data_IF_451063709783
#
_entry.id   IF_451063709783
#
_cell.length_a   1.000
_cell.length_b   1.000
_cell.length_c   1.000
_cell.angle_alpha   90.00
_cell.angle_beta   90.00
_cell.angle_gamma   90.00
#
_symmetry.space_group_name_H-M   'P 1'
#
loop_
_entity.id
_entity.type
_entity.pdbx_description
1 polymer ?
#
# COMPACT_ATOMS: atom_id res chain seq x y z
N UNK A 1 -39.72 26.44 9.59
CA UNK A 1 -39.05 27.40 9.63
C UNK A 1 -40.31 28.34 8.93
N UNK A 2 -40.32 30.00 8.70
CA UNK A 2 -40.99 30.69 7.93
C UNK A 2 -40.64 31.08 6.37
N UNK A 3 -41.31 31.14 5.67
CA UNK A 3 -41.10 31.52 4.59
C UNK A 3 -39.92 32.93 4.24
N UNK A 4 -40.38 33.61 4.76
CA UNK A 4 -39.40 35.11 4.90
C UNK A 4 -37.74 34.34 5.62
N UNK A 5 -37.78 34.00 6.52
CA UNK A 5 -36.68 33.62 6.78
C UNK A 5 -36.03 32.74 5.96
N UNK A 6 -36.37 31.98 4.85
CA UNK A 6 -35.96 31.12 4.18
C UNK A 6 -35.38 31.98 3.03
N UNK A 7 -36.07 33.06 2.51
CA UNK A 7 -35.76 34.17 1.49
C UNK A 7 -34.62 35.22 1.73
N UNK A 8 -34.53 35.33 3.19
CA UNK A 8 -33.24 36.12 3.55
C UNK A 8 -32.19 35.36 3.36
N UNK A 9 -32.03 33.67 3.83
CA UNK A 9 -31.23 33.23 3.89
C UNK A 9 -30.82 32.21 2.71
N UNK A 10 -31.91 31.77 1.80
CA UNK A 10 -31.36 31.80 0.27
C UNK A 10 -30.15 31.49 -0.37
N UNK A 11 -29.90 33.30 -0.19
CA UNK A 11 -28.36 33.20 -0.83
C UNK A 11 -27.22 32.89 -0.54
N UNK A 12 -27.04 32.40 1.28
CA UNK A 12 -26.20 31.92 1.61
C UNK A 12 -26.25 30.70 1.66
N UNK A 13 -27.29 30.50 1.64
CA UNK A 13 -27.67 28.47 0.76
C UNK A 13 -27.03 28.21 -0.53
N UNK A 14 -26.77 29.32 -1.58
CA UNK A 14 -26.86 28.87 -2.41
C UNK A 14 -25.23 28.97 -2.60
N UNK A 15 -24.49 29.66 -1.96
CA UNK A 15 -23.00 29.90 -2.18
C UNK A 15 -22.28 29.16 -0.99
N UNK A 16 -23.21 28.46 -0.07
CA UNK A 16 -22.82 26.99 1.03
C UNK A 16 -22.36 27.82 2.03
N UNK A 17 -22.37 29.15 2.62
CA UNK A 17 -22.17 29.70 3.73
C UNK A 17 -22.80 29.58 5.18
N UNK A 18 -23.44 28.51 5.00
CA UNK A 18 -24.62 28.40 6.10
C UNK A 18 -23.68 27.14 6.83
N UNK A 19 -24.37 26.83 8.52
CA UNK A 19 -23.84 25.89 9.22
C UNK A 19 -24.37 24.39 8.22
N UNK A 20 -23.76 23.34 8.92
CA UNK A 20 -24.62 22.11 8.06
C UNK A 20 -26.34 22.15 8.62
N UNK A 21 -26.35 22.47 10.02
CA UNK A 21 -27.58 22.08 10.77
C UNK A 21 -28.87 23.16 10.04
N UNK A 22 -28.36 24.35 10.14
CA UNK A 22 -28.88 25.60 8.80
C UNK A 22 -29.58 24.93 7.95
N UNK A 23 -28.67 24.31 6.83
CA UNK A 23 -28.58 23.81 5.44
C UNK A 23 -29.58 22.89 5.54
N UNK A 24 -29.80 21.77 6.95
CA UNK A 24 -31.01 20.66 6.65
C UNK A 24 -32.08 21.30 6.75
N UNK A 25 -32.26 22.43 7.42
CA UNK A 25 -33.26 23.16 8.03
C UNK A 25 -33.78 23.81 6.53
N UNK A 26 -33.84 24.88 5.80
CA UNK A 26 -33.19 25.12 5.00
C UNK A 26 -33.96 23.89 3.56
N UNK A 27 -33.29 22.98 3.35
CA UNK A 27 -33.48 21.73 2.33
C UNK A 27 -35.26 21.12 2.92
N UNK A 28 -35.27 21.07 4.24
CA UNK A 28 -36.44 20.31 4.84
C UNK A 28 -37.37 21.54 3.84
N UNK A 29 -37.14 22.74 4.34
CA UNK A 29 -38.50 23.84 3.82
C UNK A 29 -38.57 23.70 2.34
N UNK A 30 -37.59 23.40 1.46
CA UNK A 30 -37.91 23.45 -0.39
C UNK A 30 -37.85 22.54 -0.24
N UNK A 31 -38.01 20.94 0.15
CA UNK A 31 -38.93 19.94 -0.18
C UNK A 31 -40.52 20.06 0.08
N UNK A 32 -40.79 21.17 0.99
CA UNK A 32 -42.33 21.09 1.08
C UNK A 32 -43.07 22.36 0.72
N UNK A 33 -42.26 23.79 0.41
CA UNK A 33 -43.28 24.72 -0.18
C UNK A 33 -42.26 25.37 -1.76
N UNK A 34 -43.08 24.72 -2.69
CA UNK A 34 -42.97 24.87 -4.12
C UNK A 34 -42.06 26.37 -4.23
N UNK A 35 -42.99 27.41 -3.78
CA UNK A 35 -42.57 28.66 -4.21
C UNK A 35 -41.40 28.63 -4.16
N UNK A 36 -40.71 28.51 -2.53
CA UNK A 36 -39.53 28.92 -2.34
C UNK A 36 -38.40 28.26 -3.22
N UNK A 37 -38.79 26.55 -3.75
CA UNK A 37 -38.45 26.14 -4.65
C UNK A 37 -38.14 26.31 -5.32
N UNK A 38 -39.40 27.38 -6.39
CA UNK A 38 -38.78 27.88 -7.85
C UNK A 38 -38.09 29.12 -6.95
N UNK A 39 -38.03 29.79 -6.08
CA UNK A 39 -37.15 31.23 -5.56
C UNK A 39 -35.78 30.94 -5.90
N UNK A 40 -35.56 29.30 -5.40
CA UNK A 40 -34.27 29.03 -5.30
C UNK A 40 -33.48 28.65 -6.40
N UNK A 41 -34.56 27.46 -7.50
CA UNK A 41 -33.98 27.34 -8.54
C UNK A 41 -33.72 28.26 -9.75
N UNK A 42 -34.55 29.33 -9.76
CA UNK A 42 -34.79 30.56 -10.33
C UNK A 42 -33.27 31.26 -10.03
N UNK A 43 -32.38 31.44 -9.06
CA UNK A 43 -31.43 31.98 -8.23
C UNK A 43 -30.30 31.06 -8.73
N UNK A 44 -30.46 30.09 -8.40
CA UNK A 44 -29.74 29.08 -8.57
C UNK A 44 -29.27 29.26 -10.12
N UNK A 45 -30.19 28.71 -11.09
CA UNK A 45 -30.16 29.39 -12.64
C UNK A 45 -29.29 30.59 -13.02
N UNK A 46 -29.23 31.50 -12.92
CA UNK A 46 -28.85 32.98 -12.76
C UNK A 46 -27.24 32.54 -12.75
N UNK A 47 -27.17 31.78 -11.05
CA UNK A 47 -26.27 32.13 -10.77
C UNK A 47 -25.45 31.02 -11.64
N UNK A 48 -25.33 30.13 -12.32
CA UNK A 48 -25.14 28.83 -13.11
C UNK A 48 -24.82 29.37 -14.54
N UNK A 49 -25.64 30.50 -15.37
CA UNK A 49 -25.16 30.94 -16.55
C UNK A 49 -24.43 32.16 -16.29
N UNK A 50 -24.04 32.57 -15.20
CA UNK A 50 -23.08 33.89 -14.92
C UNK A 50 -21.80 33.33 -14.63
N UNK A 51 -21.90 31.96 -14.21
CA UNK A 51 -20.31 30.80 -13.65
C UNK A 51 -20.19 30.51 -15.18
N UNK A 52 -21.03 30.06 -15.90
CA UNK A 52 -20.51 29.59 -17.53
C UNK A 52 -20.06 30.64 -18.01
N UNK A 53 -20.64 31.77 -18.60
CA UNK A 53 -19.93 32.67 -18.84
C UNK A 53 -19.09 33.35 -18.90
N UNK A 54 -18.58 32.92 -17.28
CA UNK A 54 -17.38 33.51 -16.97
C UNK A 54 -16.17 32.71 -17.04
N UNK A 55 -16.49 31.20 -17.36
CA UNK A 55 -15.35 30.17 -17.43
C UNK A 55 -15.01 30.25 -19.04
N UNK A 56 -16.38 30.61 -19.99
CA UNK A 56 -16.30 30.14 -21.19
C UNK A 56 -14.98 31.43 -20.95
N UNK A 57 -15.54 33.01 -20.39
CA UNK A 57 -14.00 33.93 -21.22
C UNK A 57 -12.67 33.48 -20.09
N UNK A 58 -12.73 32.67 -19.36
CA UNK A 58 -11.32 32.55 -18.27
C UNK A 58 -11.08 31.57 -19.47
N UNK A 59 -11.39 30.33 -20.14
CA UNK A 59 -10.90 29.70 -21.21
C UNK A 59 -10.48 30.35 -22.58
N UNK A 60 -10.86 31.52 -22.43
CA UNK A 60 -10.31 32.18 -24.02
C UNK A 60 -9.14 32.81 -23.40
N UNK A 61 -8.75 32.97 -22.47
CA UNK A 61 -7.06 33.18 -21.76
C UNK A 61 -6.20 32.33 -21.91
N UNK A 62 -5.05 33.06 -22.28
CA UNK A 62 -4.10 31.99 -21.76
C UNK A 62 -3.31 31.72 -21.03
N UNK A 63 -3.48 30.74 -20.51
CA UNK A 63 -2.68 30.67 -19.07
C UNK A 63 -1.09 30.44 -19.42
N UNK A 64 -0.20 31.36 -18.90
CA UNK A 64 0.87 31.41 -18.96
C UNK A 64 1.55 29.80 -18.45
N UNK A 65 2.46 29.47 -19.29
CA UNK A 65 3.20 28.19 -18.99
C UNK A 65 4.06 27.79 -18.07
N UNK A 66 4.36 28.96 -17.64
CA UNK A 66 4.86 28.06 -15.53
C UNK A 66 3.94 28.11 -15.12
N UNK A 67 2.46 28.74 -15.02
CA UNK A 67 2.12 28.95 -13.85
C UNK A 67 1.28 27.30 -14.15
N UNK A 68 0.87 26.94 -15.43
CA UNK A 68 0.50 25.15 -15.71
C UNK A 68 0.82 24.60 -15.64
N UNK A 69 2.12 24.46 -15.22
CA UNK A 69 3.31 23.46 -14.99
C UNK A 69 3.53 23.56 -13.47
N UNK A 70 3.24 24.57 -13.03
CA UNK A 70 3.18 24.39 -11.41
C UNK A 70 1.94 23.93 -10.67
N UNK A 71 0.61 24.45 -11.23
CA UNK A 71 -0.35 23.71 -11.15
C UNK A 71 -0.49 22.04 -10.87
N UNK A 72 -0.04 21.85 -12.70
CA UNK A 72 0.58 20.46 -12.66
C UNK A 72 1.12 19.22 -11.67
N UNK A 73 2.20 20.08 -11.33
CA UNK A 73 3.09 18.89 -10.57
C UNK A 73 2.27 19.17 -9.31
N UNK A 74 1.59 20.24 -8.56
CA UNK A 74 0.69 20.64 -7.50
C UNK A 74 -0.18 19.16 -7.51
N UNK A 75 -1.09 19.01 -8.66
CA UNK A 75 -2.03 17.93 -8.53
C UNK A 75 -1.68 16.76 -8.80
N UNK A 76 -0.66 16.41 -9.05
CA UNK A 76 0.23 14.88 -9.57
C UNK A 76 0.61 14.55 -7.65
N UNK A 77 1.20 15.51 -7.25
CA UNK A 77 1.37 15.53 -5.46
C UNK A 77 0.14 15.37 -4.48
N UNK A 78 -0.66 15.71 -5.01
CA UNK A 78 -2.53 15.48 -4.12
C UNK A 78 -3.25 14.29 -4.67
N UNK A 79 -3.32 13.97 -5.94
CA UNK A 79 -3.88 12.70 -6.64
C UNK A 79 -3.57 11.24 -6.11
N UNK A 80 -2.22 11.34 -5.88
CA UNK A 80 -1.94 10.44 -5.23
C UNK A 80 -1.96 9.88 -3.77
N UNK A 81 -2.12 11.23 -2.59
CA UNK A 81 -2.65 11.00 -1.60
C UNK A 81 -3.98 10.73 -1.29
N UNK A 82 -4.75 11.52 -2.42
CA UNK A 82 -6.23 11.41 -2.44
C UNK A 82 -6.55 10.02 -2.40
N UNK A 83 -6.07 9.15 -3.49
CA UNK A 83 -6.21 8.03 -4.11
C UNK A 83 -6.47 6.70 -2.80
N UNK A 84 -4.75 7.26 -2.18
CA UNK A 84 -4.44 6.85 -1.19
C UNK A 84 -5.37 6.64 0.15
N UNK A 85 -5.64 7.58 0.35
CA UNK A 85 -7.03 7.91 1.45
C UNK A 85 -7.95 7.52 0.73
N UNK A 86 -8.71 7.38 -0.18
CA UNK A 86 -10.02 6.97 -0.81
C UNK A 86 -9.97 5.13 -0.66
N UNK A 87 -8.68 4.79 -1.10
CA UNK A 87 -8.55 3.44 -0.76
C UNK A 87 -8.55 3.19 0.61
N UNK A 88 -8.31 3.87 1.55
CA UNK A 88 -8.29 3.29 2.78
C UNK A 88 -9.55 3.76 3.53
N UNK A 89 -10.42 4.50 3.16
CA UNK A 89 -11.76 4.91 3.15
C UNK A 89 -12.87 3.33 3.28
N UNK A 90 -12.33 2.83 1.88
CA UNK A 90 -13.52 1.81 1.43
C UNK A 90 -12.75 0.56 2.64
N UNK A 91 -11.08 0.41 2.36
CA UNK A 91 -11.23 -0.54 3.54
C UNK A 91 -11.64 -0.72 4.55
N UNK A 92 -11.62 0.43 5.50
CA UNK A 92 -12.11 0.63 6.55
C UNK A 92 -13.73 0.18 7.29
N UNK A 93 -14.65 0.65 6.21
CA UNK A 93 -16.10 -0.01 6.03
C UNK A 93 -16.12 -1.71 5.44
N UNK A 94 -15.26 -2.43 4.62
CA UNK A 94 -15.30 -3.82 4.84
C UNK A 94 -14.31 -4.36 6.03
N UNK A 95 -13.91 -3.62 6.73
CA UNK A 95 -13.28 -3.99 7.58
C UNK A 95 -14.43 -4.24 8.87
N UNK A 96 -15.08 -3.21 9.42
CA UNK A 96 -16.57 -3.26 10.06
C UNK A 96 -17.11 -4.60 9.58
N UNK A 97 -17.58 -5.03 8.07
CA UNK A 97 -18.69 -6.04 8.00
C UNK A 97 -17.59 -7.19 8.47
N UNK A 98 -16.75 -7.22 7.56
CA UNK A 98 -15.46 -8.50 7.73
C UNK A 98 -15.34 -8.86 9.27
N UNK A 99 -15.10 -8.26 10.76
CA UNK A 99 -15.10 -7.89 11.73
C UNK A 99 -16.31 -8.90 12.45
N UNK A 100 -17.77 -8.37 12.01
CA UNK A 100 -19.04 -8.96 12.29
C UNK A 100 -19.17 -10.28 11.77
N UNK A 101 -18.28 -10.10 10.14
CA UNK A 101 -18.56 -11.56 9.66
C UNK A 101 -17.74 -12.68 10.34
N UNK A 102 -16.54 -12.42 10.63
CA UNK A 102 -15.88 -13.38 11.15
C UNK A 102 -16.38 -13.67 13.03
N UNK A 103 -16.97 -13.00 13.52
CA UNK A 103 -17.30 -12.89 14.72
C UNK A 103 -18.73 -14.03 14.06
N UNK A 104 -19.50 -13.99 13.30
CA UNK A 104 -20.89 -15.18 13.09
C UNK A 104 -19.89 -16.32 12.63
N UNK A 105 -18.48 -16.17 11.81
CA UNK A 105 -17.98 -17.35 11.55
C UNK A 105 -17.41 -18.45 12.71
N UNK A 106 -16.94 -17.66 13.69
CA UNK A 106 -16.49 -18.14 14.53
C UNK A 106 -17.53 -18.65 15.50
N UNK A 107 -18.38 -18.23 16.19
CA UNK A 107 -19.50 -18.96 16.74
C UNK A 107 -21.34 -19.99 15.79
N UNK A 108 -20.43 -20.24 14.42
CA UNK A 108 -21.31 -21.00 13.91
C UNK A 108 -20.39 -21.97 12.68
N UNK A 109 -20.00 -22.93 13.15
CA UNK A 109 -18.66 -24.21 12.22
C UNK A 109 -19.55 -24.30 10.81
N UNK A 110 -20.46 -24.76 11.06
CA UNK A 110 -21.50 -25.01 9.43
C UNK A 110 -21.63 -24.15 8.53
N UNK A 111 -20.70 -23.25 8.86
CA UNK A 111 -20.79 -22.06 7.26
C UNK A 111 -19.36 -22.38 6.44
N UNK A 112 -18.36 -23.09 7.27
CA UNK A 112 -17.64 -22.86 6.45
C UNK A 112 -16.95 -23.85 4.96
N UNK A 113 -18.37 -24.90 5.23
CA UNK A 113 -18.15 -26.03 3.82
C UNK A 113 -18.90 -25.25 2.48
N UNK A 114 -19.38 -24.66 3.07
CA UNK A 114 -20.32 -23.61 1.52
C UNK A 114 -19.40 -22.77 0.68
N UNK A 115 -18.39 -22.22 1.44
CA UNK A 115 -17.56 -20.64 0.82
C UNK A 115 -16.57 -21.58 0.35
N UNK A 116 -16.20 -23.16 0.42
CA UNK A 116 -15.28 -23.49 -0.52
C UNK A 116 -15.58 -23.92 -1.81
N UNK A 117 -17.01 -23.78 -1.87
CA UNK A 117 -17.57 -23.74 -3.56
C UNK A 117 -17.70 -23.07 -4.55
N UNK A 118 -17.42 -21.51 -3.98
CA UNK A 118 -17.42 -19.99 -5.12
C UNK A 118 -16.57 -19.94 -5.52
N UNK A 119 -16.23 -20.04 -7.10
CA UNK A 119 -15.09 -19.84 -7.98
C UNK A 119 -13.95 -18.63 -7.64
N UNK A 120 -15.44 -17.69 -7.51
CA UNK A 120 -14.47 -16.11 -7.42
C UNK A 120 -13.96 -16.12 -5.94
N UNK A 121 -14.24 -16.63 -4.66
CA UNK A 121 -13.87 -16.50 -3.68
C UNK A 121 -12.89 -17.51 -3.63
N UNK A 122 -12.93 -18.22 -4.37
CA UNK A 122 -11.11 -19.16 -4.32
C UNK A 122 -10.40 -18.45 -4.54
N UNK A 123 -10.10 -17.84 -5.89
CA UNK A 123 -9.21 -17.04 -6.21
C UNK A 123 -8.60 -15.67 -5.61
N UNK A 124 -9.51 -14.95 -5.00
CA UNK A 124 -9.93 -13.69 -4.14
C UNK A 124 -8.96 -14.18 -2.68
N UNK A 125 -9.32 -15.75 -2.59
CA UNK A 125 -8.85 -16.24 -0.84
C UNK A 125 -7.81 -16.11 -1.19
N UNK A 126 -7.05 -16.91 -2.26
CA UNK A 126 -5.67 -17.37 -2.56
C UNK A 126 -4.86 -16.12 -2.79
N UNK A 127 -5.43 -14.84 -3.13
CA UNK A 127 -4.63 -13.47 -3.07
C UNK A 127 -4.82 -12.79 -1.89
N UNK A 128 -5.76 -13.03 -0.83
CA UNK A 128 -5.60 -12.64 0.55
C UNK A 128 -5.42 -13.39 1.37
N UNK A 129 -4.98 -14.55 0.85
CA UNK A 129 -3.89 -15.72 1.86
C UNK A 129 -2.28 -15.79 1.60
N UNK A 130 -2.18 -14.82 0.87
CA UNK A 130 -0.50 -14.78 0.13
C UNK A 130 -0.31 -13.67 1.57
N UNK A 131 0.27 -14.11 2.78
CA UNK A 131 0.62 -13.36 3.93
C UNK A 131 1.58 -13.22 3.11
N UNK A 132 1.95 -11.30 3.06
CA UNK A 132 3.51 -11.12 3.33
C UNK A 132 4.29 -11.81 4.65
N UNK A 133 4.85 -12.32 4.28
CA UNK A 133 5.60 -13.41 5.85
C UNK A 133 6.81 -12.45 6.25
N UNK A 134 6.22 -12.11 7.18
CA UNK A 134 6.87 -11.57 7.63
C UNK A 134 7.39 -11.98 8.54
N UNK A 135 9.30 -12.77 8.51
CA UNK A 135 9.60 -13.73 9.08
C UNK A 135 10.44 -12.33 10.71
N UNK A 136 9.45 -12.44 11.30
CA UNK A 136 10.14 -11.33 12.31
C UNK A 136 11.35 -12.84 13.35
N UNK A 137 12.98 -12.66 13.16
CA UNK A 137 13.68 -13.05 14.26
C UNK A 137 13.53 -12.92 15.21
N UNK A 138 13.55 -11.63 15.35
CA UNK A 138 13.31 -11.45 17.00
C UNK A 138 11.61 -10.47 17.21
N UNK A 139 10.59 -11.37 18.49
CA UNK A 139 9.22 -10.59 17.95
C UNK A 139 9.95 -8.99 19.14
N UNK A 140 10.86 -8.69 19.75
CA UNK A 140 11.16 -7.28 20.04
C UNK A 140 11.39 -6.21 18.57
N UNK A 141 11.83 -6.91 17.65
CA UNK A 141 12.25 -5.97 16.46
C UNK A 141 11.53 -5.95 15.37
N UNK A 142 10.41 -5.62 15.70
CA UNK A 142 9.12 -5.78 14.56
C UNK A 142 9.30 -4.59 13.92
N UNK A 143 9.66 -3.26 14.60
CA UNK A 143 9.93 -2.40 13.74
C UNK A 143 11.00 -1.69 13.05
N UNK A 144 12.02 -3.06 13.13
CA UNK A 144 13.62 -2.84 12.00
C UNK A 144 13.03 -2.00 10.78
N UNK A 145 11.93 -2.62 9.34
CA UNK A 145 11.79 -3.07 8.43
C UNK A 145 11.00 -1.59 8.64
N UNK A 146 10.07 -0.72 9.16
CA UNK A 146 9.36 0.16 9.39
C UNK A 146 10.30 1.44 9.44
N UNK A 147 11.36 1.50 10.44
CA UNK A 147 12.34 2.43 11.11
C UNK A 147 13.58 2.57 9.97
N UNK A 148 13.94 1.80 8.85
CA UNK A 148 14.99 1.54 8.09
C UNK A 148 15.12 2.53 7.67
N UNK A 149 15.86 4.20 7.48
CA UNK A 149 16.09 4.87 7.03
C UNK A 149 17.86 4.55 5.93
N UNK A 150 17.68 4.19 5.12
CA UNK A 150 18.81 4.32 3.88
C UNK A 150 19.44 5.75 3.98
N UNK A 151 21.06 5.21 4.50
CA UNK A 151 21.80 6.57 3.98
C UNK A 151 22.25 6.01 2.56
N UNK A 152 22.55 5.13 2.03
CA UNK A 152 22.84 4.95 0.94
C UNK A 152 22.28 3.63 0.19
N UNK A 153 21.92 3.68 -0.63
CA UNK A 153 21.59 2.17 -1.32
C UNK A 153 22.36 2.17 -2.98
N UNK A 154 23.16 0.89 -3.10
CA UNK A 154 23.44 0.33 -4.11
C UNK A 154 22.08 -0.95 -4.92
N UNK A 155 22.07 -0.32 -6.00
CA UNK A 155 21.45 -1.61 -7.06
C UNK A 155 22.25 -2.40 -7.25
N UNK A 156 22.33 -3.62 -7.61
CA UNK A 156 23.14 -4.75 -7.63
C UNK A 156 22.18 -5.91 -8.95
N UNK A 157 22.80 -6.94 -9.85
CA UNK A 157 22.65 -7.39 -10.28
C UNK A 157 23.52 -8.38 -9.94
N UNK A 158 23.66 -9.19 -9.30
CA UNK A 158 24.45 -10.51 -9.31
C UNK A 158 23.61 -11.40 -9.25
N UNK A 159 23.50 -12.57 -9.98
CA UNK A 159 22.77 -13.21 -10.23
C UNK A 159 23.80 -14.90 -9.92
N UNK A 160 23.19 -16.28 -9.06
CA UNK A 160 23.90 -17.17 -8.97
C UNK A 160 22.88 -18.35 -9.20
N UNK A 161 23.08 -19.27 -10.11
CA UNK A 161 22.28 -20.15 -10.09
C UNK A 161 23.29 -21.92 -9.97
N UNK A 162 22.04 -22.27 -9.42
CA UNK A 162 22.76 -23.68 -9.15
C UNK A 162 21.82 -24.75 -8.81
N UNK A 163 21.73 -25.68 -9.88
CA UNK A 163 20.61 -26.76 -9.28
C UNK A 163 19.59 -26.85 -9.66
N UNK A 164 18.71 -26.22 -10.52
CA UNK A 164 17.42 -25.16 -10.79
C UNK A 164 16.94 -24.18 -9.59
N UNK A 165 18.12 -23.55 -9.04
CA UNK A 165 17.77 -22.44 -8.25
C UNK A 165 18.83 -21.52 -8.51
N UNK A 166 17.74 -20.64 -8.56
CA UNK A 166 18.68 -18.74 -9.01
C UNK A 166 18.33 -17.77 -7.54
N UNK A 167 19.82 -17.76 -7.16
CA UNK A 167 19.60 -16.44 -6.31
C UNK A 167 19.72 -15.30 -6.92
N UNK A 168 19.06 -14.09 -7.16
CA UNK A 168 19.86 -12.91 -7.61
C UNK A 168 19.80 -11.50 -6.58
N UNK A 169 21.20 -11.18 -5.82
CA UNK A 169 20.74 -10.27 -4.92
C UNK A 169 20.20 -8.81 -6.13
N UNK A 170 19.69 -8.19 -5.68
CA UNK A 170 18.95 -6.98 -5.95
C UNK A 170 19.40 -5.39 -5.62
N UNK A 171 19.41 -5.75 -4.31
CA UNK A 171 19.73 -4.39 -3.72
C UNK A 171 20.87 -4.54 -2.51
N UNK A 172 21.94 -3.50 -2.02
CA UNK A 172 22.11 -3.21 -1.14
C UNK A 172 21.72 -2.12 -0.39
N UNK A 173 21.18 -2.10 1.09
CA UNK A 173 21.03 -0.66 1.62
C UNK A 173 21.35 -0.57 2.95
N UNK A 174 22.22 0.35 2.94
CA UNK A 174 23.77 1.06 4.08
C UNK A 174 22.58 1.80 4.76
N UNK A 175 21.81 1.87 6.61
CA UNK A 175 21.97 2.90 7.07
C UNK A 175 22.39 3.19 8.49
N UNK A 176 22.15 3.98 9.39
CA UNK A 176 22.95 4.25 11.02
C UNK A 176 22.80 2.92 11.46
N UNK A 177 21.62 2.32 11.33
CA UNK A 177 21.24 1.20 12.29
C UNK A 177 21.69 -0.29 11.80
N UNK A 178 21.18 -0.42 10.84
CA UNK A 178 21.32 -1.44 9.87
C UNK A 178 21.83 -1.63 8.40
N UNK A 179 21.96 -2.61 7.97
CA UNK A 179 22.78 -3.24 6.48
C UNK A 179 21.33 -4.25 6.15
N UNK A 180 20.15 -3.55 4.80
CA UNK A 180 19.72 -4.60 4.35
C UNK A 180 19.66 -4.80 3.19
N UNK A 181 19.87 -5.98 2.45
CA UNK A 181 20.29 -7.18 1.66
C UNK A 181 19.21 -6.97 1.02
N UNK A 182 18.17 -7.16 -0.12
CA UNK A 182 17.39 -7.54 -0.79
C UNK A 182 17.74 -8.19 -1.79
N UNK A 183 17.26 -10.30 -1.42
CA UNK A 183 17.62 -10.77 -2.69
C UNK A 183 16.12 -11.68 -3.37
N UNK A 184 16.28 -12.02 -4.38
CA UNK A 184 15.37 -12.95 -5.07
C UNK A 184 15.84 -14.04 -5.49
N UNK A 185 14.87 -14.91 -4.64
CA UNK A 185 14.98 -16.91 -4.85
C UNK A 185 13.87 -17.19 -5.80
N UNK A 186 14.54 -18.18 -6.77
CA UNK A 186 13.43 -18.22 -7.77
C UNK A 186 13.62 -20.17 -8.08
N UNK A 187 13.18 -21.13 -7.75
CA UNK A 187 13.16 -22.33 -8.02
C UNK A 187 12.39 -22.94 -8.42
N UNK A 188 11.91 -24.31 -9.23
CA UNK A 188 10.87 -24.74 -9.82
C UNK A 188 10.57 -25.66 -8.65
N UNK A 189 9.67 -25.83 -8.24
CA UNK A 189 9.18 -26.46 -6.91
C UNK A 189 9.64 -25.86 -5.39
N UNK A 190 9.97 -24.82 -5.24
CA UNK A 190 10.39 -24.28 -4.18
C UNK A 190 9.30 -23.88 -3.07
N UNK A 191 9.62 -24.48 -1.63
CA UNK A 191 9.04 -24.52 -1.14
C UNK A 191 9.60 -23.81 0.31
N UNK A 192 9.25 -22.95 0.70
CA UNK A 192 9.41 -22.63 2.15
C UNK A 192 9.28 -23.64 3.47
N UNK A 193 10.55 -23.76 4.10
CA UNK A 193 10.26 -24.92 4.99
C UNK A 193 9.69 -23.93 6.34
N UNK A 194 8.56 -24.95 7.41
CA UNK A 194 8.07 -23.84 8.57
C UNK A 194 8.72 -24.00 9.28
N UNK A 195 10.01 -24.20 9.46
CA UNK A 195 11.24 -23.41 10.36
C UNK A 195 11.90 -22.26 9.84
N UNK A 196 11.50 -21.57 11.05
CA UNK A 196 12.21 -20.26 10.33
C UNK A 196 14.15 -20.14 10.64
N UNK A 197 14.46 -20.57 11.19
CA UNK A 197 15.58 -20.80 11.61
C UNK A 197 16.50 -21.63 10.39
N UNK A 198 15.73 -22.63 9.88
CA UNK A 198 16.31 -22.91 8.20
C UNK A 198 16.05 -22.36 7.05
N UNK A 199 15.63 -21.27 6.93
CA UNK A 199 15.47 -20.14 6.34
C UNK A 199 17.01 -19.10 6.56
N UNK A 200 17.59 -18.74 7.34
CA UNK A 200 17.96 -17.83 7.72
C UNK A 200 19.70 -18.02 6.79
N UNK A 201 19.74 -17.08 6.00
CA UNK A 201 20.81 -17.14 5.17
C UNK A 201 22.30 -16.43 6.27
N UNK A 202 23.52 -17.24 6.27
CA UNK A 202 24.22 -16.84 6.69
C UNK A 202 25.05 -15.49 5.65
N UNK A 203 25.51 -14.40 6.50
CA UNK A 203 26.28 -13.59 6.01
C UNK A 203 27.77 -13.08 6.89
N UNK A 204 28.41 -13.04 6.26
CA UNK A 204 29.91 -12.99 6.59
C UNK A 204 30.38 -11.34 5.82
N UNK A 205 31.21 -10.36 5.99
CA UNK A 205 31.84 -9.88 5.46
C UNK A 205 33.27 -10.36 5.79
N UNK A 206 34.99 -9.49 5.30
CA UNK A 206 35.92 -9.38 5.71
C UNK A 206 36.17 -9.68 6.88
N UNK A 207 35.53 -9.17 7.93
CA UNK A 207 35.79 -8.71 9.30
C UNK A 207 35.01 -9.82 10.34
N UNK A 208 34.33 -10.49 9.46
CA UNK A 208 33.58 -12.04 10.50
C UNK A 208 32.46 -11.77 9.90
N UNK A 209 31.52 -12.94 10.85
CA UNK A 209 30.62 -13.50 10.53
C UNK A 209 29.00 -12.22 11.00
N UNK A 210 28.26 -11.65 10.45
CA UNK A 210 27.17 -10.85 10.53
C UNK A 210 26.32 -11.21 11.60
N UNK A 211 25.63 -10.54 12.37
CA UNK A 211 24.50 -11.02 12.79
C UNK A 211 23.20 -10.15 12.13
N UNK A 212 22.04 -11.29 11.99
CA UNK A 212 21.24 -10.57 11.27
C UNK A 212 19.55 -10.71 11.79
N UNK A 213 19.15 -9.38 11.99
CA UNK A 213 18.25 -9.42 12.80
C UNK A 213 16.47 -9.34 12.23
N UNK A 214 16.52 -9.26 11.24
CA UNK A 214 15.17 -9.71 11.14
C UNK A 214 15.12 -10.06 9.41
N UNK A 215 14.36 -11.20 8.86
CA UNK A 215 14.10 -11.37 7.33
C UNK A 215 12.68 -11.31 6.87
N UNK A 216 12.43 -10.56 6.23
CA UNK A 216 10.99 -10.72 5.02
C UNK A 216 10.98 -11.48 4.31
N UNK A 217 9.82 -12.19 3.85
CA UNK A 217 10.12 -12.93 2.70
C UNK A 217 8.57 -12.32 1.91
N UNK A 218 8.36 -11.39 0.49
CA UNK A 218 7.54 -11.46 -0.21
C UNK A 218 7.34 -12.23 -1.54
N UNK A 219 6.26 -13.36 -0.94
CA UNK A 219 6.01 -14.45 -1.98
C UNK A 219 5.47 -13.69 -3.56
N UNK A 220 5.94 -13.33 -4.54
CA UNK A 220 5.87 -13.03 -6.40
C UNK A 220 5.57 -14.40 -6.70
N UNK A 221 4.52 -14.19 -7.49
CA UNK A 221 4.22 -15.19 -8.55
C UNK A 221 5.22 -16.15 -8.44
N UNK A 222 6.30 -16.27 -9.38
CA UNK A 222 7.42 -17.34 -9.81
C UNK A 222 8.58 -17.07 -9.10
N UNK A 223 8.83 -16.41 -7.84
CA UNK A 223 10.26 -16.28 -7.35
C UNK A 223 9.70 -15.20 -5.62
N UNK A 224 10.58 -16.04 -5.13
CA UNK A 224 10.18 -15.25 -3.55
C UNK A 224 11.30 -13.59 -3.24
N UNK A 225 10.90 -12.78 -3.17
CA UNK A 225 11.73 -11.87 -2.94
C UNK A 225 11.90 -11.85 -1.22
N UNK A 226 13.05 -11.73 -0.90
CA UNK A 226 13.79 -11.65 0.53
C UNK A 226 14.66 -10.63 0.72
N UNK A 227 14.14 -9.69 2.08
CA UNK A 227 14.61 -8.70 2.79
C UNK A 227 15.36 -8.83 4.00
N UNK A 228 16.78 -8.96 3.89
CA UNK A 228 17.28 -9.64 5.12
C UNK A 228 18.00 -8.04 5.92
N UNK A 229 17.95 -7.60 6.88
CA UNK A 229 18.35 -6.52 7.76
C UNK A 229 19.14 -7.00 8.81
N UNK A 230 20.68 -6.50 8.58
CA UNK A 230 21.94 -7.66 9.19
C UNK A 230 22.23 -5.68 9.83
N UNK A 231 23.62 -6.18 10.97
CA UNK A 231 23.73 -5.29 11.63
C UNK A 231 24.86 -3.91 10.36
N UNK A 232 24.67 -3.24 11.08
CA UNK A 232 25.20 -1.66 9.95
C UNK A 232 26.86 -2.16 9.65
N UNK A 233 27.12 -2.46 8.08
CA UNK A 233 28.46 -2.39 7.36
C UNK A 233 28.74 -1.53 6.93
N UNK A 234 29.75 -1.00 7.11
CA UNK A 234 30.95 0.45 6.11
C UNK A 234 30.53 0.31 4.79
N UNK A 235 30.16 1.19 4.29
CA UNK A 235 30.13 1.16 2.76
C UNK A 235 31.45 0.75 1.95
N UNK A 236 31.36 0.25 0.50
CA UNK A 236 32.59 -0.46 -0.06
C UNK A 236 33.31 -1.96 0.83
N UNK A 237 32.53 -2.33 1.88
CA UNK A 237 32.81 -3.72 1.91
C UNK A 237 32.43 -5.00 0.91
N UNK A 238 32.74 -5.77 0.83
CA UNK A 238 32.83 -6.84 0.13
C UNK A 238 31.98 -7.93 1.36
N UNK A 239 30.32 -8.27 1.02
CA UNK A 239 29.44 -9.06 1.47
C UNK A 239 29.29 -10.35 0.64
N UNK A 240 29.35 -11.35 1.35
CA UNK A 240 29.34 -12.79 1.10
C UNK A 240 28.04 -13.14 1.88
N UNK A 241 27.04 -13.46 0.87
CA UNK A 241 25.29 -14.23 1.51
C UNK A 241 24.97 -15.64 1.03
N UNK A 242 25.05 -16.55 1.92
CA UNK A 242 25.14 -17.66 1.81
C UNK A 242 23.67 -18.39 1.91
N UNK A 243 23.01 -18.48 1.07
CA UNK A 243 21.82 -19.72 1.03
C UNK A 243 21.72 -21.09 1.87
N UNK A 244 21.06 -21.29 2.74
CA UNK A 244 21.01 -22.66 2.76
C UNK A 244 20.26 -23.56 2.30
N UNK A 245 20.51 -24.83 2.39
CA UNK A 245 20.22 -25.86 1.64
C UNK A 245 18.35 -25.77 1.61
N UNK A 246 17.50 -25.21 0.49
CA UNK A 246 16.04 -24.97 0.78
C UNK A 246 15.11 -26.49 0.07
N UNK A 247 14.11 -26.75 0.49
CA UNK A 247 13.15 -28.31 0.44
C UNK A 247 12.28 -27.72 -1.37
N UNK A 248 12.47 -28.99 -1.60
CA UNK A 248 12.11 -28.87 -2.91
C UNK A 248 10.41 -29.80 -2.90
N UNK A 249 9.49 -29.39 -3.54
CA UNK A 249 8.16 -30.11 -3.67
C UNK A 249 8.28 -31.76 -4.36
N UNK A 250 9.33 -31.43 -5.28
CA UNK A 250 9.26 -33.53 -6.17
C UNK A 250 10.31 -34.50 -4.69
N UNK A 251 10.25 -33.74 -3.68
CA UNK A 251 11.47 -34.58 -2.48
C UNK A 251 13.02 -34.25 -2.91
N UNK A 252 13.45 -33.81 -1.81
CA UNK A 252 15.34 -33.35 -2.24
C UNK A 252 15.70 -32.09 -1.54
N UNK A 253 16.82 -31.50 -1.38
CA UNK A 253 17.49 -30.17 -0.94
C UNK A 253 17.88 -29.27 -2.68
N UNK A 254 17.85 -28.15 -1.96
CA UNK A 254 18.63 -26.93 -2.92
C UNK A 254 19.52 -27.63 -2.45
N UNK A 255 20.85 -27.41 -3.43
CA UNK A 255 22.44 -27.11 -2.48
C UNK A 255 22.70 -25.65 -2.60
N UNK A 256 23.34 -25.08 -1.23
CA UNK A 256 23.68 -23.91 -0.57
C UNK A 256 23.99 -23.57 -1.94
N UNK A 257 23.96 -21.79 -2.11
CA UNK A 257 24.07 -20.90 -2.87
C UNK A 257 24.52 -19.90 -2.17
N UNK A 258 26.04 -19.32 -3.23
CA UNK A 258 26.37 -18.42 -2.10
C UNK A 258 26.94 -16.99 -2.95
N UNK A 259 26.35 -15.95 -2.40
CA UNK A 259 26.89 -14.99 -3.54
C UNK A 259 27.70 -13.68 -2.80
N UNK A 260 28.45 -13.28 -3.73
CA UNK A 260 29.63 -12.04 -3.25
C UNK A 260 29.16 -10.83 -3.65
N UNK A 261 29.39 -9.74 -3.01
CA UNK A 261 28.85 -8.51 -3.95
C UNK A 261 29.55 -7.40 -2.86
N UNK A 262 29.78 -6.62 -3.27
CA UNK A 262 30.21 -5.35 -2.35
C UNK A 262 28.97 -4.05 -1.99
N UNK A 263 28.56 -3.08 -1.09
CA UNK A 263 27.99 -2.72 -0.79
C UNK A 263 28.26 -1.01 -0.86
#
# INVERSE_FOLDING_TARGET
MQCEQIQSELTAYLYGTLSPQERAAIEAHLMQCEACSEEASAMKDIGDKLSQGLKDWVNQGVCPPEVAERIQLSLKGESRRSAWRRAAAAFGSVAAVAAVFLFALSTQPQFAQHVASVPFLGALAAQLLEPDLEIHLNPQQRMTAALFRPSRSVTLKVTESGDGLTLTVTSVATGESATRIAYTVQGEGLVLPEDEAALLPAVATQAGPLTCQSLTADQRRSAIRFELYCEPVPAGETITLTLPELPRQSGGTFPALTATFTN
#
